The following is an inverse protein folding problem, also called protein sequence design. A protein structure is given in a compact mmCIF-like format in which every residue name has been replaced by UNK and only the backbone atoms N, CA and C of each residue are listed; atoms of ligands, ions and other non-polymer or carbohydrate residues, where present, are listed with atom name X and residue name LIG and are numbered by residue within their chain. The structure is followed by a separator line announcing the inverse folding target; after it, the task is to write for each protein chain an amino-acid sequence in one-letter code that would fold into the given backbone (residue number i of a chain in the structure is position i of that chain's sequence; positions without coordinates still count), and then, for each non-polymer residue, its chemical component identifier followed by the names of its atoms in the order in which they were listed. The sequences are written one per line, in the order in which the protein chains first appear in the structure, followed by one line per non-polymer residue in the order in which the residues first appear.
data_IF_823532486789
#
_entry.id   IF_823532486789
#
_cell.length_a   1.000
_cell.length_b   1.000
_cell.length_c   1.000
_cell.angle_alpha   90.00
_cell.angle_beta   90.00
_cell.angle_gamma   90.00
#
_symmetry.space_group_name_H-M   'P 1'
#
loop_
_entity.id
_entity.type
_entity.pdbx_description
1 polymer ?
#
# COMPACT_ATOMS: atom_id res chain seq x y z
N UNK A 1 -8.75 2.19 -26.71
CA UNK A 1 -10.26 1.05 -26.18
C UNK A 1 -9.09 0.20 -24.97
N UNK A 2 -9.97 0.09 -23.44
CA UNK A 2 -8.92 -0.75 -22.88
C UNK A 2 -8.49 -2.40 -23.33
N UNK A 3 -7.59 -2.91 -23.85
CA UNK A 3 -7.86 -4.45 -24.12
C UNK A 3 -8.56 -5.04 -22.80
N UNK A 4 -9.53 -6.39 -23.52
CA UNK A 4 -10.09 -7.38 -22.30
C UNK A 4 -9.07 -7.56 -21.16
N UNK A 5 -7.65 -8.25 -21.86
CA UNK A 5 -6.62 -8.83 -20.75
C UNK A 5 -6.17 -7.52 -19.64
N UNK A 6 -6.32 -6.20 -19.63
CA UNK A 6 -6.57 -5.15 -19.42
C UNK A 6 -6.73 -5.07 -18.37
N UNK A 7 -8.51 -5.23 -18.61
CA UNK A 7 -9.71 -4.86 -17.64
C UNK A 7 -9.63 -6.17 -16.79
N UNK A 8 -9.23 -7.43 -17.00
CA UNK A 8 -9.14 -8.80 -16.04
C UNK A 8 -7.47 -8.41 -15.51
N UNK A 9 -7.36 -7.52 -15.54
CA UNK A 9 -5.64 -7.85 -15.02
C UNK A 9 -6.36 -6.85 -13.62
N UNK A 10 -6.39 -5.48 -13.93
CA UNK A 10 -7.23 -4.36 -12.97
C UNK A 10 -8.41 -5.04 -12.26
N UNK A 11 -9.18 -5.95 -12.63
CA UNK A 11 -10.19 -6.53 -12.00
C UNK A 11 -9.71 -7.24 -10.78
N UNK A 12 -9.17 -8.16 -11.15
CA UNK A 12 -7.90 -9.05 -10.34
C UNK A 12 -7.30 -8.06 -9.24
N UNK A 13 -6.17 -7.07 -9.70
CA UNK A 13 -6.00 -6.59 -8.65
C UNK A 13 -6.72 -5.92 -7.29
N UNK A 14 -8.32 -5.30 -8.37
CA UNK A 14 -9.11 -4.66 -6.82
C UNK A 14 -9.80 -5.59 -6.26
N UNK A 15 -9.71 -6.72 -6.95
CA UNK A 15 -10.45 -8.05 -6.27
C UNK A 15 -9.22 -8.11 -4.87
N UNK A 16 -7.89 -8.31 -5.40
CA UNK A 16 -7.07 -8.91 -4.19
C UNK A 16 -6.56 -7.36 -3.21
N UNK A 17 -6.68 -6.42 -3.63
CA UNK A 17 -6.41 -5.46 -2.69
C UNK A 17 -7.44 -5.31 -2.04
N UNK A 18 -9.07 -5.16 -2.10
CA UNK A 18 -9.63 -5.16 -1.10
C UNK A 18 -9.66 -6.46 -0.36
N UNK A 19 -9.14 -7.32 -0.60
CA UNK A 19 -9.38 -8.82 0.15
C UNK A 19 -8.28 -8.52 1.33
N UNK A 20 -7.10 -7.92 0.63
CA UNK A 20 -5.85 -7.41 1.63
C UNK A 20 -6.06 -6.37 2.91
N UNK A 21 -6.58 -5.30 2.20
CA UNK A 21 -7.04 -4.36 2.96
C UNK A 21 -8.12 -4.39 4.19
N UNK A 22 -9.25 -4.98 3.81
CA UNK A 22 -9.88 -5.67 4.72
C UNK A 22 -10.07 -6.94 5.71
N UNK A 23 -8.89 -7.75 5.26
CA UNK A 23 -8.51 -9.18 6.19
C UNK A 23 -7.70 -9.17 7.01
N UNK A 24 -6.43 -8.03 6.38
CA UNK A 24 -5.24 -7.93 6.98
C UNK A 24 -4.33 -7.41 7.41
N UNK A 25 -5.35 -5.77 7.33
CA UNK A 25 -4.84 -4.96 7.57
C UNK A 25 -4.16 -4.17 6.70
N UNK A 26 -3.95 -4.20 5.72
CA UNK A 26 -3.29 -3.58 4.31
C UNK A 26 -2.41 -3.64 4.18
N UNK A 27 -1.28 -4.79 5.18
CA UNK A 27 -0.13 -4.76 5.12
C UNK A 27 0.47 -5.16 4.03
N UNK A 28 -0.03 -5.79 3.01
CA UNK A 28 0.18 -6.67 1.95
C UNK A 28 -0.16 -6.05 0.69
N UNK A 29 -0.72 -4.99 0.29
CA UNK A 29 -1.23 -4.00 -0.93
C UNK A 29 0.19 -3.89 -1.78
N UNK A 30 0.86 -3.76 -1.39
CA UNK A 30 2.06 -3.89 -2.01
C UNK A 30 2.31 -4.53 -3.80
N UNK A 31 1.46 -5.82 -4.02
CA UNK A 31 1.25 -6.42 -5.06
C UNK A 31 1.09 -5.84 -6.06
N UNK A 32 0.30 -4.98 -5.62
CA UNK A 32 -0.73 -4.24 -6.74
C UNK A 32 0.03 -3.55 -7.80
N UNK A 33 0.70 -2.62 -7.65
CA UNK A 33 1.32 -1.74 -8.19
C UNK A 33 2.43 -2.76 -9.63
N UNK A 34 3.25 -3.70 -8.87
CA UNK A 34 3.45 -4.69 -10.17
C UNK A 34 2.77 -5.52 -10.81
N UNK A 35 1.49 -6.26 -10.29
CA UNK A 35 0.86 -6.56 -11.23
C UNK A 35 0.36 -5.62 -12.55
N UNK A 36 0.03 -4.78 -11.58
CA UNK A 36 -0.68 -3.76 -13.00
C UNK A 36 0.53 -3.28 -14.13
N UNK A 37 1.57 -3.15 -13.93
CA UNK A 37 2.48 -3.02 -14.60
C UNK A 37 2.88 -4.00 -15.56
N UNK A 38 2.32 -5.26 -15.48
CA UNK A 38 2.40 -6.04 -16.08
C UNK A 38 1.50 -6.06 -17.64
N UNK A 39 0.34 -5.01 -17.54
CA UNK A 39 -0.20 -4.59 -18.84
C UNK A 39 -0.58 -2.63 -18.78
N UNK A 40 0.19 -2.31 -18.00
CA UNK A 40 0.16 -0.46 -17.75
C UNK A 40 1.62 -0.31 -17.25
N UNK A 41 1.76 0.98 -18.11
CA UNK A 41 2.89 1.99 -17.24
C UNK A 41 2.91 2.25 -16.38
N UNK A 42 3.95 2.56 -15.73
CA UNK A 42 4.40 2.41 -13.88
C UNK A 42 3.33 3.66 -13.47
N UNK A 43 3.80 4.52 -14.64
CA UNK A 43 2.82 5.79 -13.77
C UNK A 43 1.67 5.50 -13.36
N UNK A 44 1.14 5.05 -14.79
CA UNK A 44 -0.86 4.42 -14.45
C UNK A 44 -1.37 3.93 -13.69
N UNK A 45 0.15 2.23 -13.68
CA UNK A 45 -0.25 1.34 -12.44
C UNK A 45 -0.31 2.08 -11.23
N UNK A 46 0.36 2.85 -10.73
CA UNK A 46 0.52 4.25 -9.54
C UNK A 46 -0.92 5.28 -8.97
N UNK A 47 -1.05 5.57 -10.25
CA UNK A 47 -2.33 6.57 -10.47
C UNK A 47 -3.86 5.85 -10.06
N UNK A 48 -3.99 4.90 -10.67
CA UNK A 48 -4.74 4.22 -10.92
C UNK A 48 -5.27 3.54 -9.82
N UNK A 49 -4.72 3.13 -8.94
CA UNK A 49 -4.44 2.35 -7.40
C UNK A 49 -5.23 3.72 -6.81
N UNK A 50 -4.38 4.89 -6.82
CA UNK A 50 -5.05 5.66 -5.78
C UNK A 50 -6.29 5.80 -5.21
N UNK A 51 -7.04 6.41 -6.40
CA UNK A 51 -8.55 6.56 -6.25
C UNK A 51 -9.85 5.01 -5.43
N UNK A 52 -9.04 3.95 -6.04
CA UNK A 52 -9.25 2.43 -5.29
C UNK A 52 -9.56 2.56 -4.00
N UNK A 53 -7.79 3.07 -3.26
CA UNK A 53 -7.39 2.41 -2.14
C UNK A 53 -8.26 3.47 -1.35
N UNK A 54 -8.73 5.01 -1.84
CA UNK A 54 -9.31 5.88 -1.48
C UNK A 54 -11.00 5.27 -0.49
N UNK A 55 -11.28 4.67 -1.79
CA UNK A 55 -12.53 3.77 -1.66
C UNK A 55 -12.42 2.57 -0.96
N UNK A 56 -11.72 2.08 -0.51
CA UNK A 56 -10.97 1.24 0.42
C UNK A 56 -10.71 1.50 1.87
N UNK A 57 -10.61 2.85 2.14
CA UNK A 57 -10.11 3.61 3.13
C UNK A 57 -11.13 3.99 3.49
N UNK A 58 -12.81 4.59 3.17
CA UNK A 58 -13.81 5.09 3.68
C UNK A 58 -14.45 3.68 4.28
N UNK A 59 -14.38 2.48 3.95
CA UNK A 59 -15.37 1.40 4.39
C UNK A 59 -14.21 1.06 5.63
N UNK A 60 -12.74 1.35 5.64
CA UNK A 60 -12.37 0.60 6.58
C UNK A 60 -12.42 1.65 8.03
N UNK A 61 -12.25 3.27 7.56
CA UNK A 61 -12.65 3.96 8.48
C UNK A 61 -14.29 4.01 9.03
N UNK A 62 -14.96 3.13 8.33
CA UNK A 62 -16.17 3.26 8.81
C UNK A 62 -16.45 1.98 10.03
N UNK A 63 -15.70 1.17 9.49
CA UNK A 63 -15.70 -0.10 10.78
C UNK A 63 -14.95 0.00 11.52
N UNK A 64 -14.01 0.97 11.81
CA UNK A 64 -13.66 0.86 12.81
C UNK A 64 -12.98 2.40 13.78
N UNK A 65 -14.54 3.36 13.53
CA UNK A 65 -14.73 4.72 13.45
C UNK A 65 -14.36 4.59 15.13
N UNK A 66 -13.42 5.92 15.54
CA UNK A 66 -13.02 6.41 16.67
C UNK A 66 -12.50 5.60 17.58
N UNK A 67 -11.68 4.37 17.13
CA UNK A 67 -11.35 3.52 17.91
C UNK A 67 -9.87 3.82 17.73
N UNK A 68 -9.33 4.85 16.77
CA UNK A 68 -7.83 4.93 16.86
C UNK A 68 -7.10 5.30 17.93
N UNK A 69 -5.92 5.72 17.68
CA UNK A 69 -4.90 6.09 19.22
C UNK A 69 -3.91 7.88 18.35
N UNK A 70 -4.87 8.69 18.80
CA UNK A 70 -4.23 10.26 18.28
C UNK A 70 -3.38 10.58 18.07
N UNK A 71 -2.91 10.09 19.41
CA UNK A 71 -1.19 10.74 19.69
C UNK A 71 -0.22 9.70 18.68
N UNK A 72 -0.74 8.82 18.26
CA UNK A 72 0.14 7.82 17.26
C UNK A 72 0.27 8.69 16.15
N UNK A 73 -1.14 9.12 15.64
CA UNK A 73 -1.35 9.71 14.46
C UNK A 73 -0.28 11.17 14.33
N UNK A 74 -0.61 11.67 15.50
CA UNK A 74 0.37 12.93 15.62
C UNK A 74 1.93 12.76 15.41
N UNK A 75 2.19 11.88 15.83
CA UNK A 75 3.67 11.17 16.35
C UNK A 75 4.26 10.61 14.73
N UNK A 76 3.05 10.16 13.38
CA UNK A 76 3.71 9.76 12.30
C UNK A 76 3.80 10.89 11.17
N UNK A 77 2.53 11.38 11.24
CA UNK A 77 2.16 12.54 10.21
C UNK A 77 3.58 13.35 9.95
N UNK A 78 4.29 13.93 10.58
CA UNK A 78 5.48 14.20 9.97
C UNK A 78 6.28 13.97 8.86
N UNK A 79 7.03 12.58 9.58
CA UNK A 79 7.28 11.85 8.80
C UNK A 79 6.90 11.34 7.70
N UNK A 80 5.42 10.74 7.88
CA UNK A 80 4.84 10.71 6.48
C UNK A 80 4.53 11.72 5.07
N UNK A 81 4.17 12.60 6.06
CA UNK A 81 4.95 13.93 4.96
C UNK A 81 5.73 14.23 4.17
N UNK A 82 6.95 14.27 4.95
CA UNK A 82 8.42 14.38 4.35
C UNK A 82 8.49 12.87 3.60
N UNK A 83 7.84 12.10 3.80
CA UNK A 83 7.93 10.70 2.73
C UNK A 83 7.23 11.26 1.39
N UNK A 84 5.89 11.42 1.70
CA UNK A 84 5.25 11.79 0.33
C UNK A 84 5.84 12.70 -0.48
N UNK A 85 6.37 14.01 0.21
CA UNK A 85 6.39 14.74 -0.35
C UNK A 85 7.79 14.38 -1.77
N UNK A 86 9.05 13.76 -0.63
CA UNK A 86 10.05 12.94 -1.40
C UNK A 86 9.66 12.01 -2.63
N UNK A 87 9.18 11.64 -1.99
CA UNK A 87 8.87 10.47 -3.13
C UNK A 87 7.79 10.97 -4.24
N UNK A 88 7.08 12.17 -4.13
CA UNK A 88 5.97 12.71 -4.92
C UNK A 88 7.17 13.79 -6.22
N UNK A 89 8.23 14.86 -5.38
CA UNK A 89 9.47 14.93 -6.01
C UNK A 89 10.36 13.98 -6.90
N UNK A 90 10.35 12.83 -6.37
CA UNK A 90 11.16 12.05 -7.29
C UNK A 90 10.15 11.49 -8.41
N UNK A 91 8.79 10.94 -8.36
CA UNK A 91 7.62 10.39 -9.39
C UNK A 91 7.62 11.49 -10.57
N UNK A 92 7.84 13.33 -10.50
CA UNK A 92 8.77 14.14 -11.70
C UNK A 92 9.27 13.85 -12.47
N UNK A 93 10.51 13.76 -11.90
CA UNK A 93 11.77 13.67 -12.38
C UNK A 93 12.42 12.49 -12.75
N UNK A 94 11.31 11.14 -12.27
CA UNK A 94 12.19 9.95 -12.50
C UNK A 94 11.54 9.61 -14.11
N UNK A 95 12.37 8.66 -14.60
CA UNK A 95 12.49 7.89 -16.30
C UNK A 95 11.89 6.70 -15.59
N UNK A 96 11.06 6.35 -16.81
CA UNK A 96 10.12 4.87 -16.73
C UNK A 96 10.88 3.60 -16.21
N UNK A 97 11.91 3.55 -16.35
CA UNK A 97 12.84 2.56 -16.46
C UNK A 97 13.56 2.75 -14.62
N UNK A 98 13.65 3.97 -14.51
CA UNK A 98 14.29 3.56 -13.26
C UNK A 98 12.92 3.57 -11.76
N UNK A 99 11.88 4.37 -12.87
CA UNK A 99 10.57 4.20 -11.40
C UNK A 99 10.56 2.66 -11.46
N UNK A 100 10.37 1.67 -12.77
CA UNK A 100 10.18 0.23 -12.97
C UNK A 100 11.41 -0.54 -11.70
N UNK A 101 12.81 0.36 -11.85
CA UNK A 101 13.50 -0.61 -10.99
C UNK A 101 13.21 -0.30 -9.68
N UNK A 102 13.07 0.93 -9.20
CA UNK A 102 12.88 1.22 -7.68
C UNK A 102 11.17 0.22 -7.10
N UNK A 103 10.28 0.54 -8.00
CA UNK A 103 9.23 -0.49 -7.75
C UNK A 103 9.57 -2.04 -7.67
N UNK A 104 10.30 -2.32 -8.36
CA UNK A 104 11.13 -4.14 -8.48
C UNK A 104 12.15 -4.62 -7.26
N UNK A 105 12.69 -3.56 -6.65
CA UNK A 105 13.88 -3.06 -5.70
C UNK A 105 13.05 -3.58 -4.24
N UNK A 106 11.92 -2.15 -4.11
CA UNK A 106 11.44 -2.54 -3.60
C UNK A 106 10.43 -3.54 -2.70
N UNK A 107 9.54 -4.10 -3.97
CA UNK A 107 8.74 -5.30 -4.09
C UNK A 107 9.84 -6.37 -3.46
N UNK A 108 11.16 -6.47 -3.95
CA UNK A 108 11.97 -8.01 -3.17
C UNK A 108 12.22 -7.45 -2.23
N UNK A 109 12.79 -6.23 -1.74
CA UNK A 109 13.41 -5.97 -0.26
C UNK A 109 12.33 -6.14 0.67
N UNK A 110 10.88 -5.68 0.63
CA UNK A 110 10.04 -6.07 1.47
C UNK A 110 9.70 -7.06 1.19
N UNK A 111 9.52 -7.93 0.38
CA UNK A 111 9.24 -9.72 0.36
C UNK A 111 10.70 -10.26 1.22
N UNK A 112 11.36 -10.10 0.86
CA UNK A 112 12.66 -10.42 1.55
C UNK A 112 12.25 -10.24 2.91
N UNK A 113 12.26 -8.73 3.69
CA UNK A 113 11.72 -8.53 4.87
C UNK A 113 11.38 -9.50 5.57
N UNK A 114 9.84 -9.36 4.64
CA UNK A 114 8.53 -9.99 5.21
C UNK A 114 8.74 -12.05 5.58
N UNK A 115 9.25 -12.09 4.67
CA UNK A 115 9.52 -13.57 5.24
C UNK A 115 11.10 -13.97 5.44
N UNK A 116 11.90 -13.41 5.30
CA UNK A 116 13.27 -14.02 6.24
C UNK A 116 13.53 -13.19 7.52
N UNK A 117 13.07 -12.49 8.11
CA UNK A 117 13.36 -11.48 9.00
C UNK A 117 12.08 -11.79 9.97
N UNK A 118 12.18 -12.36 11.38
CA UNK A 118 11.39 -12.87 12.24
C UNK A 118 11.44 -11.61 13.25
N UNK A 119 9.86 -11.05 13.10
CA UNK A 119 9.88 -10.14 13.89
C UNK A 119 10.13 -9.82 15.17
N UNK A 120 11.85 -9.53 15.44
CA UNK A 120 11.65 -9.44 17.27
C UNK A 120 11.35 -7.92 17.20
N UNK A 121 11.49 -7.87 18.82
CA UNK A 121 11.00 -6.79 19.37
C UNK A 121 12.09 -5.90 19.55
N UNK A 122 11.79 -4.93 18.28
CA UNK A 122 13.10 -3.44 18.50
C UNK A 122 12.64 -3.06 19.63
N UNK A 123 14.33 -3.06 20.12
CA UNK A 123 14.30 -1.65 21.29
C UNK A 123 13.72 -0.76 21.76
N UNK A 124 13.23 -0.36 22.55
CA UNK A 124 12.10 1.08 23.27
C UNK A 124 12.82 2.41 22.90
N UNK A 125 14.80 2.04 22.84
CA UNK A 125 15.36 3.53 23.08
C UNK A 125 15.54 4.27 22.42
N UNK A 126 15.02 4.62 21.34
CA UNK A 126 14.69 5.43 20.14
C UNK A 126 13.27 5.87 19.26
N UNK A 127 12.08 5.22 20.19
CA UNK A 127 11.14 5.21 19.58
C UNK A 127 10.53 6.62 19.02
N UNK A 128 10.99 7.79 19.11
CA UNK A 128 10.79 9.14 18.29
C UNK A 128 11.21 8.83 17.00
N UNK A 129 12.57 8.48 17.04
CA UNK A 129 13.53 8.52 15.64
C UNK A 129 13.21 6.90 14.67
N UNK A 130 12.40 5.89 15.73
CA UNK A 130 11.78 5.10 14.83
C UNK A 130 10.46 5.87 14.02
N UNK A 131 9.65 6.27 15.04
CA UNK A 131 8.62 6.59 14.60
C UNK A 131 8.90 7.68 13.27
N UNK A 132 10.12 8.50 13.19
CA UNK A 132 10.58 9.32 11.77
C UNK A 132 10.64 8.37 10.75
N UNK A 133 11.41 7.91 11.02
CA UNK A 133 12.49 6.74 9.96
C UNK A 133 11.28 6.31 9.32
N UNK A 134 9.96 5.25 10.16
CA UNK A 134 9.95 4.41 9.67
C UNK A 134 8.43 5.27 9.33
N UNK A 135 7.73 6.31 9.17
CA UNK A 135 6.61 7.37 8.50
C UNK A 135 7.41 7.86 8.07
N UNK A 136 8.36 8.22 7.59
CA UNK A 136 9.00 8.59 6.49
C UNK A 136 9.00 7.54 5.18
N UNK A 137 9.57 6.22 5.76
CA UNK A 137 10.16 5.14 4.78
C UNK A 137 8.40 4.92 4.25
N UNK A 138 7.39 4.87 4.79
CA UNK A 138 5.97 4.54 4.82
C UNK A 138 5.26 5.65 4.10
N UNK A 139 5.70 6.59 3.36
CA UNK A 139 5.51 7.91 3.25
C UNK A 139 5.71 7.54 1.64
N UNK A 140 7.11 7.25 1.58
CA UNK A 140 8.19 7.10 0.45
C UNK A 140 7.25 5.79 -0.11
N UNK A 141 7.02 4.64 0.23
CA UNK A 141 6.30 3.36 -0.24
C UNK A 141 5.41 3.63 -0.32
N UNK A 142 4.28 3.52 0.40
CA UNK A 142 3.34 4.44 -0.07
C UNK A 142 2.56 4.80 -0.97
N UNK A 143 3.93 5.72 -1.43
CA UNK A 143 3.88 6.53 -3.19
C UNK A 143 4.11 6.01 -4.32
N UNK A 144 5.20 5.27 -4.01
CA UNK A 144 5.54 4.21 -5.09
C UNK A 144 5.38 3.07 -5.36
N UNK A 145 4.97 2.22 -4.62
CA UNK A 145 4.03 1.06 -4.72
C UNK A 145 2.88 0.86 -4.00
N UNK A 146 2.13 1.72 -3.18
CA UNK A 146 1.36 1.53 -2.45
C UNK A 146 1.49 0.53 -0.96
N UNK A 147 2.68 0.37 -0.80
CA UNK A 147 3.37 -0.50 0.21
C UNK A 147 3.40 0.54 1.46
N UNK A 148 2.58 0.91 2.43
CA UNK A 148 3.07 2.09 3.64
C UNK A 148 3.29 0.98 4.91
N UNK A 149 2.49 -0.24 4.94
CA UNK A 149 2.65 -1.08 5.51
C UNK A 149 3.55 -1.59 5.96
N UNK A 150 4.32 -2.51 5.49
CA UNK A 150 5.73 -2.79 6.12
C UNK A 150 6.44 -2.52 6.92
N UNK A 151 6.81 -0.35 6.53
CA UNK A 151 7.56 0.05 7.43
C UNK A 151 6.60 0.62 8.63
N UNK A 152 5.69 0.71 8.58
CA UNK A 152 4.70 0.71 9.84
C UNK A 152 4.34 0.18 10.81
N UNK A 153 4.66 -1.31 10.48
CA UNK A 153 4.83 -2.13 11.27
C UNK A 153 6.14 -2.60 11.67
N UNK A 154 7.15 -1.99 11.78
CA UNK A 154 8.23 -2.12 12.41
C UNK A 154 8.24 -0.98 13.86
N UNK A 155 7.46 0.10 13.37
CA UNK A 155 7.20 0.89 14.49
C UNK A 155 5.90 0.14 15.30
N UNK A 156 4.63 0.14 15.12
CA UNK A 156 3.96 -0.62 16.04
C UNK A 156 4.36 -1.79 16.70
N UNK A 157 5.17 -2.81 15.94
CA UNK A 157 5.95 -3.84 16.86
C UNK A 157 6.22 -3.24 17.84
N UNK A 158 7.00 -2.09 18.28
CA UNK A 158 8.08 -1.55 18.88
C UNK A 158 6.86 -0.50 20.25
N UNK A 159 5.59 -0.25 19.64
CA UNK A 159 4.83 0.44 20.71
C UNK A 159 3.24 -0.53 21.33
N UNK A 160 3.11 -1.51 20.83
CA UNK A 160 2.50 -2.42 20.86
C UNK A 160 1.37 -2.07 21.70
N UNK A 161 0.49 -2.01 20.51
CA UNK A 161 -0.75 -1.11 20.76
C UNK A 161 -1.85 -2.31 20.52
N UNK A 162 -3.12 -1.94 21.72
CA UNK A 162 -3.95 -2.68 21.56
C UNK A 162 -4.70 -3.33 19.68
N UNK A 163 -4.99 -4.98 19.54
CA UNK A 163 -4.88 -4.48 18.39
C UNK A 163 -5.88 -4.30 17.38
N UNK A 164 -7.17 -4.00 18.50
CA UNK A 164 -8.58 -3.14 17.42
C UNK A 164 -7.71 -1.44 17.29
N UNK A 165 -7.22 -0.97 17.79
CA UNK A 165 -6.23 0.63 18.32
C UNK A 165 -5.25 0.38 17.29
N UNK A 166 -4.28 -1.09 16.88
CA UNK A 166 -3.44 -0.55 15.74
C UNK A 166 -4.24 -0.91 14.58
N UNK A 167 -5.33 -1.24 14.09
CA UNK A 167 -5.97 -1.49 12.71
C UNK A 167 -6.26 0.01 12.44
N UNK A 168 -7.40 0.39 13.25
CA UNK A 168 -7.82 1.75 13.43
C UNK A 168 -7.28 2.94 13.26
N UNK A 169 -5.59 2.99 13.75
CA UNK A 169 -5.01 4.23 13.92
C UNK A 169 -4.30 4.21 12.34
N UNK A 170 -4.12 2.83 11.48
CA UNK A 170 -3.14 2.21 10.76
C UNK A 170 -4.41 2.15 9.12
N UNK A 171 -5.32 2.16 9.61
CA UNK A 171 -6.65 2.74 8.31
C UNK A 171 -6.69 4.26 8.45
N UNK A 172 -6.95 5.25 9.79
CA UNK A 172 -6.73 6.86 9.63
C UNK A 172 -5.63 7.52 8.71
N UNK A 173 -4.24 6.55 8.86
CA UNK A 173 -3.25 6.42 8.67
C UNK A 173 -2.89 6.91 7.28
N UNK A 174 -3.56 5.46 6.41
CA UNK A 174 -4.00 5.50 5.18
C UNK A 174 -4.59 6.36 4.46
N UNK A 175 -5.68 6.35 5.21
CA UNK A 175 -6.79 7.40 4.91
C UNK A 175 -6.11 8.50 4.55
N UNK A 176 -5.63 9.00 5.58
CA UNK A 176 -4.48 10.72 5.40
C UNK A 176 -3.70 10.69 4.16
N UNK A 177 -2.80 9.50 4.17
CA UNK A 177 -1.82 9.61 3.10
C UNK A 177 -1.80 9.64 1.94
N UNK A 178 -3.98 9.02 1.70
CA UNK A 178 -4.05 8.40 0.24
C UNK A 178 -4.35 9.64 0.06
N UNK A 179 -5.33 10.99 0.98
CA UNK A 179 -5.84 11.76 1.00
C UNK A 179 -4.87 13.02 0.34
N UNK A 180 -3.46 12.81 1.04
CA UNK A 180 -2.07 13.88 0.47
C UNK A 180 -1.93 13.70 -0.68
N UNK A 181 -2.03 12.34 -1.06
CA UNK A 181 -1.95 11.64 -2.43
C UNK A 181 -2.46 12.15 -3.40
N UNK A 182 -3.97 11.98 -2.99
CA UNK A 182 -4.42 12.72 -4.07
C UNK A 182 -4.83 14.11 -4.26
N UNK A 183 -3.93 14.81 -3.59
CA UNK A 183 -3.81 16.28 -3.73
C UNK A 183 -2.72 16.25 -4.76
N UNK A 184 -1.31 15.92 -4.33
CA UNK A 184 -0.05 16.19 -4.71
C UNK A 184 -0.52 15.36 -6.30
N UNK A 185 -1.30 14.13 -6.37
CA UNK A 185 -1.07 13.20 -8.10
C UNK A 185 -1.90 13.62 -8.98
N UNK A 186 -2.84 14.58 -8.56
CA UNK A 186 -3.55 15.71 -9.30
C UNK A 186 -2.91 16.98 -9.58
N UNK A 187 -1.84 17.43 -8.65
CA UNK A 187 -1.44 18.81 -8.92
C UNK A 187 -0.34 18.73 -9.58
N UNK A 188 0.33 17.44 -9.95
CA UNK A 188 1.41 16.89 -10.52
C UNK A 188 0.95 16.42 -11.94
N UNK A 189 -0.40 16.74 -12.40
CA UNK A 189 -0.81 15.70 -13.48
C UNK A 189 -0.46 14.40 -13.39
N UNK A 190 -0.29 13.39 -12.18
CA UNK A 190 -0.24 12.03 -12.11
C UNK A 190 -1.66 11.30 -12.26
N UNK A 191 -2.40 12.21 -11.65
CA UNK A 191 -3.70 11.70 -11.80
C UNK A 191 -4.75 12.03 -12.47
N UNK A 192 -5.05 11.42 -13.84
CA UNK A 192 -5.99 11.75 -15.04
C UNK A 192 -7.68 11.43 -14.50
N UNK A 193 -8.36 12.51 -14.87
CA UNK A 193 -9.52 12.02 -14.68
C UNK A 193 -10.20 10.12 -15.75
N UNK A 194 -9.38 9.87 -16.64
CA UNK A 194 -8.99 8.60 -16.76
C UNK A 194 -9.29 7.32 -15.93
N UNK A 195 -8.50 7.58 -15.11
CA UNK A 195 -8.16 6.88 -13.86
C UNK A 195 -9.40 6.75 -12.95
N UNK A 196 -9.47 8.06 -13.04
CA UNK A 196 -10.37 8.13 -11.58
C UNK A 196 -12.14 7.67 -12.21
N UNK A 197 -12.18 7.76 -13.46
CA UNK A 197 -13.71 7.19 -13.82
C UNK A 197 -13.79 5.33 -13.88
N UNK A 198 -12.25 4.81 -14.25
CA UNK A 198 -11.75 3.38 -14.15
C UNK A 198 -12.28 3.04 -12.46
N UNK A 199 -11.31 3.78 -11.70
CA UNK A 199 -11.27 3.44 -10.73
C UNK A 199 -13.02 3.52 -10.27
N UNK A 200 -13.86 4.04 -10.06
CA UNK A 200 -15.17 3.97 -10.10
C UNK A 200 -15.86 2.88 -10.87
N UNK A 201 -15.45 2.95 -12.00
CA UNK A 201 -16.36 1.71 -12.24
C UNK A 201 -16.16 -0.19 -11.82
N UNK A 202 -14.82 0.30 -11.26
CA UNK A 202 -14.07 -0.94 -10.14
C UNK A 202 -14.76 -1.53 -9.15
N UNK A 203 -15.26 0.11 -8.72
CA UNK A 203 -15.93 0.19 -7.37
C UNK A 203 -16.29 -0.81 -6.29
N UNK A 204 -17.35 -1.39 -7.51
CA UNK A 204 -18.60 -3.18 -6.86
C UNK A 204 -17.55 -4.11 -6.73
N UNK A 205 -16.39 -4.13 -7.02
CA UNK A 205 -15.28 -5.00 -7.17
C UNK A 205 -14.61 -5.26 -5.96
N UNK A 206 -14.36 -3.72 -5.78
CA UNK A 206 -13.59 -3.30 -4.38
C UNK A 206 -14.32 -3.34 -3.21
N UNK A 207 -15.64 -3.89 -2.79
CA UNK A 207 -16.64 -3.80 -3.00
C UNK A 207 -16.71 -5.51 -2.39
N UNK A 208 -16.97 -6.28 -3.05
CA UNK A 208 -16.65 -7.59 -2.78
C UNK A 208 -15.32 -8.32 -2.32
N UNK A 209 -14.03 -7.94 -2.78
CA UNK A 209 -12.95 -7.98 -2.12
C UNK A 209 -13.03 -7.88 -1.02
N UNK A 210 -13.62 -6.96 -0.70
CA UNK A 210 -13.85 -6.04 1.06
C UNK A 210 -14.62 -7.50 1.81
N UNK A 211 -15.77 -7.46 1.48
CA UNK A 211 -16.71 -9.05 1.81
C UNK A 211 -15.95 -10.04 2.02
N UNK A 212 -14.93 -10.43 0.56
CA UNK A 212 -14.20 -11.49 1.03
C UNK A 212 -13.15 -11.79 1.56
N UNK A 213 -12.47 -10.22 2.28
CA UNK A 213 -10.94 -10.38 3.12
C UNK A 213 -11.57 -10.47 4.77
N UNK A 214 -12.85 -9.89 5.00
CA UNK A 214 -13.59 -9.91 6.19
C UNK A 214 -13.98 -11.45 6.48
N UNK A 215 -14.70 -12.02 5.67
CA UNK A 215 -14.99 -13.53 5.30
C UNK A 215 -13.43 -14.13 5.72
N UNK A 216 -12.74 -14.41 4.45
CA UNK A 216 -11.38 -14.91 4.68
C UNK A 216 -10.62 -14.97 5.93
N UNK A 217 -10.30 -13.84 6.22
CA UNK A 217 -9.62 -13.48 7.61
C UNK A 217 -10.22 -14.17 8.77
N UNK A 218 -11.38 -14.81 8.65
CA UNK A 218 -11.62 -15.73 10.23
C UNK A 218 -11.50 -16.91 9.71
N UNK A 219 -11.34 -17.44 8.31
CA UNK A 219 -10.88 -19.03 7.78
C UNK A 219 -9.54 -19.16 7.85
N UNK A 220 -8.57 -18.18 7.25
CA UNK A 220 -7.29 -18.13 6.73
C UNK A 220 -6.55 -17.68 7.96
N UNK A 221 -4.94 -18.50 8.58
CA UNK A 221 -4.31 -18.30 9.31
C UNK A 221 -3.43 -17.14 8.54
N UNK A 222 -3.29 -15.75 9.65
CA UNK A 222 -2.30 -15.27 8.72
C UNK A 222 -1.13 -15.04 8.30
N UNK A 223 -0.70 -16.03 8.69
CA UNK A 223 0.71 -16.28 8.57
C UNK A 223 0.67 -17.27 6.99
N UNK A 224 -0.34 -17.72 6.58
CA UNK A 224 -0.08 -18.49 5.49
C UNK A 224 -0.45 -17.08 4.35
N UNK A 225 -1.17 -16.08 4.64
CA UNK A 225 -1.85 -14.93 3.58
C UNK A 225 -0.66 -14.67 3.60
N UNK A 226 0.23 -14.10 4.36
CA UNK A 226 1.85 -13.27 4.01
C UNK A 226 2.60 -14.11 3.39
N UNK A 227 2.13 -15.79 3.65
CA UNK A 227 3.53 -16.29 2.81
C UNK A 227 3.58 -16.38 1.27
N UNK A 228 2.08 -16.29 1.08
CA UNK A 228 1.30 -16.15 -0.23
C UNK A 228 1.73 -14.95 -1.00
N UNK A 229 1.23 -13.79 -0.39
CA UNK A 229 1.31 -12.87 -1.13
C UNK A 229 2.49 -12.39 -1.19
N UNK A 230 3.87 -12.64 0.13
CA UNK A 230 4.91 -11.98 -0.32
C UNK A 230 6.02 -12.64 -1.32
N UNK A 231 5.40 -14.38 -1.53
CA UNK A 231 6.28 -14.92 -2.66
C UNK A 231 5.63 -14.34 -4.03
N UNK A 232 4.10 -13.95 -3.74
CA UNK A 232 3.72 -13.32 -5.00
C UNK A 232 4.66 -12.08 -5.43
N UNK A 233 4.72 -11.32 -4.36
CA UNK A 233 5.44 -10.16 -4.35
C UNK A 233 6.96 -10.02 -4.61
N UNK A 234 7.35 -10.68 -4.03
CA UNK A 234 9.17 -11.23 -4.51
C UNK A 234 9.16 -11.69 -6.38
N UNK A 235 8.06 -13.24 -6.45
CA UNK A 235 8.49 -13.62 -7.87
C UNK A 235 7.99 -12.09 -8.60
N UNK A 236 7.18 -11.06 -8.69
CA UNK A 236 7.02 -9.68 -9.67
C UNK A 236 7.62 -8.82 -9.28
N UNK A 237 8.49 -8.84 -8.45
CA UNK A 237 9.86 -8.06 -8.33
C UNK A 237 10.84 -8.26 -8.97
N UNK A 238 10.85 -9.80 -9.23
CA UNK A 238 12.26 -10.46 -10.10
C UNK A 238 11.91 -10.29 -11.81
N UNK A 239 10.51 -10.71 -12.39
CA UNK A 239 9.64 -10.13 -13.35
C UNK A 239 10.17 -9.01 -13.65
N UNK A 240 9.65 -8.14 -13.06
CA UNK A 240 9.97 -6.50 -13.34
C UNK A 240 11.68 -6.21 -13.69
N UNK A 241 12.42 -6.84 -12.44
CA UNK A 241 13.63 -6.87 -13.28
C UNK A 241 13.83 -7.48 -14.69
N UNK A 242 13.51 -8.90 -14.73
CA UNK A 242 13.41 -9.12 -15.99
C UNK A 242 13.31 -8.40 -17.42
N UNK A 243 12.03 -7.92 -16.83
CA UNK A 243 11.67 -7.10 -18.30
C UNK A 243 12.95 -5.81 -18.79
N UNK A 244 13.49 -5.76 -17.87
CA UNK A 244 14.78 -4.28 -18.05
C UNK A 244 15.80 -4.92 -18.47
N UNK A 245 15.68 -6.21 -18.70
CA UNK A 245 17.57 -6.77 -19.35
C UNK A 245 16.78 -7.11 -21.12
#
# INVERSE_FOLDING_TARGET
MTEPIQLAVIALVVLLSGISKSGFAGALGAFSVPILMMVLNPRDAIALMLPLLIVADVFSLKSYWRLWNVPELKRLLPGTLVGIALATLFLQGVSEFWLTVVIAAMSIIFALKSLLIKNTPESVGHLRLLAASTSAAAGISTTLIHAGGPPLMVYFNARKLEPTAYIATVAVLFALMNVIKLVTFSATGLLQWQHVLLAICFTPLALLGNRLGVHLAKRLPKKQFLLVMNGLLLMLGLVLIGKLL
#
